data_IF_821572248919
#
_entry.id   IF_821572248919
#
_cell.length_a   1.000
_cell.length_b   1.000
_cell.length_c   1.000
_cell.angle_alpha   90.00
_cell.angle_beta   90.00
_cell.angle_gamma   90.00
#
_symmetry.space_group_name_H-M   'P 1'
#
loop_
_entity.id
_entity.type
_entity.pdbx_description
1 polymer ?
#
# COMPACT_ATOMS: atom_id res chain seq x y z
N UNK A 1 27.30 -3.23 -3.67
CA UNK A 1 27.83 -1.96 -2.71
C UNK A 1 27.96 -2.66 -1.13
N UNK A 2 28.87 -1.69 -0.66
CA UNK A 2 29.08 -2.05 1.22
C UNK A 2 28.37 -1.38 1.74
N UNK A 3 27.35 -1.84 2.63
CA UNK A 3 26.59 -1.73 4.01
C UNK A 3 27.06 -0.35 4.56
N UNK A 4 28.33 0.03 4.27
CA UNK A 4 28.76 1.35 4.61
C UNK A 4 28.16 3.11 3.75
N UNK A 5 27.75 2.85 3.06
CA UNK A 5 27.16 3.42 2.23
C UNK A 5 25.68 3.38 2.63
N UNK A 6 25.12 2.69 3.53
CA UNK A 6 23.42 2.45 4.20
C UNK A 6 23.64 4.44 4.30
N UNK A 7 24.00 4.62 5.24
CA UNK A 7 24.22 6.35 5.82
C UNK A 7 23.43 7.27 4.44
N UNK A 8 24.66 7.29 3.83
CA UNK A 8 24.05 7.78 2.42
C UNK A 8 22.62 7.22 1.89
N UNK A 9 22.72 6.52 1.48
CA UNK A 9 20.96 6.02 1.01
C UNK A 9 20.07 5.89 2.25
N UNK A 10 20.31 6.60 3.17
CA UNK A 10 18.94 6.49 4.52
C UNK A 10 18.06 7.93 4.59
N UNK A 11 18.83 9.18 3.44
CA UNK A 11 18.20 10.22 2.95
C UNK A 11 18.13 11.05 4.34
N UNK A 12 17.46 12.01 4.48
CA UNK A 12 17.36 13.39 5.33
C UNK A 12 16.15 12.95 6.08
N UNK A 13 15.26 12.47 5.85
CA UNK A 13 14.04 11.73 6.65
C UNK A 13 14.67 11.21 8.41
N UNK A 14 15.70 10.57 9.01
CA UNK A 14 15.50 10.14 9.86
C UNK A 14 15.10 8.91 10.11
N UNK A 15 14.96 8.40 11.56
CA UNK A 15 14.41 7.49 12.10
C UNK A 15 12.99 7.64 12.86
N UNK A 16 12.42 6.60 12.90
CA UNK A 16 12.14 5.50 12.23
C UNK A 16 12.10 5.22 11.03
N UNK A 17 12.59 3.98 10.23
CA UNK A 17 12.50 3.75 8.87
C UNK A 17 11.31 2.37 8.66
N UNK A 18 10.75 1.98 7.60
CA UNK A 18 10.38 0.64 7.17
C UNK A 18 11.69 0.05 6.22
N UNK A 19 11.93 -0.60 6.58
CA UNK A 19 12.28 -1.77 5.07
C UNK A 19 11.66 -2.58 4.75
N UNK A 20 11.76 -2.83 3.67
CA UNK A 20 10.96 -4.05 2.69
C UNK A 20 11.86 -4.63 1.00
N UNK A 21 11.44 -6.02 1.17
CA UNK A 21 11.83 -6.12 -0.17
C UNK A 21 10.73 -5.44 -1.45
N UNK A 22 11.58 -5.27 -2.82
CA UNK A 22 11.13 -4.20 -3.74
C UNK A 22 9.92 -5.41 -4.37
N UNK A 23 9.95 -6.58 -4.75
CA UNK A 23 8.92 -7.46 -4.99
C UNK A 23 7.88 -8.56 -4.79
N UNK A 24 8.26 -8.04 -2.81
CA UNK A 24 7.54 -9.36 -1.89
C UNK A 24 6.14 -8.53 -1.88
N UNK A 25 4.95 -9.71 -1.59
CA UNK A 25 3.58 -9.06 -1.21
C UNK A 25 3.76 -9.59 0.50
N UNK A 26 2.76 -9.43 0.37
CA UNK A 26 1.85 -9.60 1.96
C UNK A 26 3.07 -8.82 3.13
N UNK A 27 3.70 -8.08 3.07
CA UNK A 27 4.88 -7.95 3.79
C UNK A 27 5.88 -8.38 4.52
N UNK A 28 6.06 -10.14 3.46
CA UNK A 28 7.53 -10.50 3.82
C UNK A 28 8.82 -9.82 3.62
N UNK A 29 9.50 -10.07 4.43
CA UNK A 29 10.67 -9.61 4.88
C UNK A 29 10.64 -7.89 5.35
N UNK A 30 9.59 -7.20 5.87
CA UNK A 30 9.34 -5.74 6.30
C UNK A 30 9.67 -5.95 7.29
N UNK A 31 10.44 -4.94 8.09
CA UNK A 31 10.94 -4.61 9.07
C UNK A 31 10.72 -3.00 9.46
N UNK A 32 10.80 -2.73 10.84
CA UNK A 32 10.73 -1.20 11.12
C UNK A 32 12.49 -1.27 11.93
N UNK A 33 13.35 -0.05 11.56
CA UNK A 33 14.49 0.28 11.80
C UNK A 33 14.29 1.51 12.96
N UNK A 34 14.58 1.65 13.68
CA UNK A 34 14.49 2.76 14.95
C UNK A 34 16.02 3.23 14.87
N UNK A 35 17.18 2.75 14.62
CA UNK A 35 18.60 3.07 14.56
C UNK A 35 19.63 2.35 13.21
N UNK A 36 20.37 3.06 13.22
CA UNK A 36 21.28 2.48 11.84
C UNK A 36 21.74 0.82 11.89
N UNK A 37 21.87 0.58 13.14
CA UNK A 37 21.90 -0.91 13.76
C UNK A 37 20.70 -1.94 13.19
N UNK A 38 19.50 -1.46 13.47
CA UNK A 38 18.30 -1.97 12.86
C UNK A 38 18.06 -1.74 11.65
N UNK A 39 18.12 -0.97 10.63
CA UNK A 39 18.31 -0.43 9.33
C UNK A 39 19.52 -1.60 9.02
N UNK A 40 20.57 -1.96 9.12
CA UNK A 40 21.39 -2.52 9.34
C UNK A 40 21.07 -4.30 8.81
N UNK A 41 20.53 -4.70 9.86
CA UNK A 41 20.18 -6.09 9.86
C UNK A 41 18.56 -6.31 9.18
N UNK A 42 17.58 -5.11 9.02
CA UNK A 42 16.65 -5.40 8.14
C UNK A 42 17.17 -5.70 6.63
N UNK A 43 17.95 -4.49 6.33
CA UNK A 43 18.37 -4.42 4.76
C UNK A 43 18.65 -6.27 4.78
N UNK A 44 19.54 -6.72 5.32
CA UNK A 44 20.54 -7.95 4.97
C UNK A 44 19.44 -9.05 5.16
N UNK A 45 18.12 -8.77 6.04
CA UNK A 45 17.04 -9.79 5.92
C UNK A 45 15.89 -9.63 4.80
N UNK A 46 15.81 -8.50 3.96
CA UNK A 46 14.90 -8.04 3.20
C UNK A 46 16.03 -8.87 2.11
N UNK A 47 17.03 -8.59 2.06
CA UNK A 47 18.14 -8.97 0.60
C UNK A 47 18.13 -10.50 0.49
N UNK A 48 17.79 -11.25 1.41
CA UNK A 48 17.25 -13.11 1.68
C UNK A 48 16.25 -13.00 0.42
N UNK A 49 14.82 -11.70 0.34
CA UNK A 49 13.92 -11.91 -0.71
C UNK A 49 14.55 -11.21 -1.87
N UNK A 50 14.49 -10.57 -2.19
CA UNK A 50 14.92 -9.28 -3.33
C UNK A 50 16.51 -9.15 -3.57
N UNK A 51 16.87 -8.81 -4.64
CA UNK A 51 18.43 -8.23 -4.74
C UNK A 51 18.05 -6.55 -4.64
N UNK A 52 16.81 -6.07 -4.74
CA UNK A 52 16.12 -4.79 -4.01
C UNK A 52 15.44 -4.25 -2.97
N UNK A 53 15.62 -3.35 -2.01
CA UNK A 53 15.58 -3.47 -0.67
C UNK A 53 14.86 -1.97 -1.06
N UNK A 54 13.93 -2.01 -0.44
CA UNK A 54 13.32 -0.23 -0.34
C UNK A 54 13.19 0.47 1.28
N UNK A 55 13.64 1.46 1.17
CA UNK A 55 14.01 2.70 2.83
C UNK A 55 12.74 3.55 2.59
N UNK A 56 12.06 3.66 3.51
CA UNK A 56 10.79 4.47 3.96
C UNK A 56 11.06 5.08 4.50
N UNK A 57 10.40 6.27 4.94
CA UNK A 57 10.58 7.06 6.16
C UNK A 57 8.97 6.21 6.72
N UNK A 58 9.30 5.91 7.66
CA UNK A 58 8.05 5.51 8.71
C UNK A 58 7.12 6.89 9.26
N UNK A 59 6.16 6.41 8.83
CA UNK A 59 4.96 7.44 8.87
C UNK A 59 3.63 6.70 9.70
N UNK A 60 3.51 7.64 11.05
CA UNK A 60 2.36 7.26 12.25
C UNK A 60 0.94 7.64 11.38
N UNK A 61 0.12 6.77 11.44
CA UNK A 61 -1.31 6.75 10.77
C UNK A 61 -2.05 5.75 11.45
N UNK A 62 -3.34 5.78 10.77
CA UNK A 62 -4.21 5.12 10.74
C UNK A 62 -4.26 4.39 9.41
N UNK A 63 -4.00 3.16 9.01
CA UNK A 63 -4.47 2.01 7.87
C UNK A 63 -6.01 1.88 7.63
N UNK A 64 -5.88 1.97 6.64
CA UNK A 64 -7.52 2.37 5.59
C UNK A 64 -7.40 1.80 4.12
N UNK A 65 -8.32 0.66 4.11
CA UNK A 65 -8.18 0.19 2.86
C UNK A 65 -9.22 0.20 2.51
N UNK A 66 -9.37 0.37 0.99
CA UNK A 66 -10.44 1.06 0.04
C UNK A 66 -10.46 0.01 -1.07
N UNK A 67 -11.61 -0.52 -1.37
CA UNK A 67 -12.01 -1.91 -2.55
C UNK A 67 -12.77 -0.95 -3.43
N UNK A 68 -12.48 -1.71 -4.42
CA UNK A 68 -13.10 -1.10 -5.36
C UNK A 68 -13.10 -2.29 -6.63
N UNK A 69 -14.57 -1.95 -7.71
CA UNK A 69 -15.12 -2.70 -8.63
C UNK A 69 -15.36 -1.76 -9.92
N UNK A 70 -14.44 -1.81 -10.87
CA UNK A 70 -14.84 -1.30 -12.33
C UNK A 70 -14.48 0.14 -11.64
N UNK A 71 -13.48 0.33 -11.10
CA UNK A 71 -13.23 2.10 -10.88
C UNK A 71 -14.08 2.41 -10.10
N UNK A 72 -15.07 1.72 -9.51
CA UNK A 72 -16.15 2.27 -8.54
C UNK A 72 -15.91 2.13 -6.94
N UNK A 73 -16.05 2.85 -6.25
CA UNK A 73 -15.60 2.57 -4.54
C UNK A 73 -16.66 1.99 -3.86
N UNK A 74 -16.60 0.68 -3.30
CA UNK A 74 -17.28 0.03 -3.16
C UNK A 74 -17.41 0.20 -0.86
N UNK A 75 -16.33 0.58 -0.64
CA UNK A 75 -16.38 0.75 1.12
C UNK A 75 -14.81 1.21 1.27
N UNK A 76 -14.56 1.38 2.69
CA UNK A 76 -13.41 1.54 3.09
C UNK A 76 -13.48 0.78 4.62
N UNK A 77 -12.47 0.13 4.92
CA UNK A 77 -12.76 -0.48 6.13
C UNK A 77 -11.04 -0.52 6.75
N UNK A 78 -11.19 0.15 8.13
CA UNK A 78 -10.02 0.61 8.71
C UNK A 78 -9.24 -0.72 9.29
N UNK A 79 -7.66 -1.15 9.51
CA UNK A 79 -6.91 -1.92 10.13
C UNK A 79 -6.28 -1.46 11.15
N UNK A 80 -6.72 -2.35 12.40
CA UNK A 80 -6.40 -2.39 13.56
C UNK A 80 -5.38 -3.55 14.08
N UNK A 81 -4.05 -3.27 13.68
CA UNK A 81 -2.77 -4.36 14.00
C UNK A 81 -2.58 -4.39 15.51
N UNK A 82 -2.66 -5.39 16.58
CA UNK A 82 -2.89 -5.47 18.00
C UNK A 82 -1.12 -5.91 17.97
N UNK A 83 -0.07 -5.30 16.96
CA UNK A 83 1.57 -5.42 16.87
C UNK A 83 1.57 -3.47 17.01
N UNK A 84 0.78 -2.75 16.32
CA UNK A 84 0.82 -1.53 15.89
C UNK A 84 1.36 -1.59 14.15
N UNK A 85 1.79 -2.70 14.03
CA UNK A 85 2.30 -2.95 12.30
C UNK A 85 1.31 -3.78 11.74
N UNK A 86 1.19 -3.55 10.74
CA UNK A 86 -0.13 -4.66 9.63
C UNK A 86 1.68 -5.38 9.00
N UNK A 87 2.19 -6.42 9.72
CA UNK A 87 3.08 -7.04 8.96
C UNK A 87 2.50 -8.61 8.66
N UNK A 88 3.21 -9.38 8.25
CA UNK A 88 2.66 -11.05 7.92
C UNK A 88 2.14 -11.81 8.77
N UNK A 89 2.47 -11.95 10.47
CA UNK A 89 1.84 -12.26 11.22
C UNK A 89 0.38 -11.76 11.69
N UNK A 90 0.18 -10.37 11.87
CA UNK A 90 -0.89 -9.72 11.71
C UNK A 90 -1.72 -10.06 10.43
N UNK A 91 -1.67 -9.90 9.59
CA UNK A 91 -2.22 -10.42 8.34
C UNK A 91 -3.04 -11.64 8.87
N UNK A 92 -2.22 -12.67 8.98
CA UNK A 92 -2.51 -14.11 8.84
C UNK A 92 -2.60 -15.12 9.73
N UNK A 93 -2.19 -14.27 11.32
CA UNK A 93 -2.90 -14.73 12.81
C UNK A 93 -4.68 -13.99 12.85
N UNK A 94 -5.13 -15.24 13.37
CA UNK A 94 -6.24 -15.18 13.57
C UNK A 94 -6.66 -14.14 14.92
N UNK A 95 -7.52 -13.22 14.66
CA UNK A 95 -7.48 -11.89 15.88
C UNK A 95 -6.43 -11.05 16.48
N UNK A 96 -5.11 -11.15 15.73
CA UNK A 96 -3.90 -10.46 15.40
C UNK A 96 -4.50 -9.19 14.76
N UNK A 97 -5.34 -8.49 14.46
CA UNK A 97 -6.05 -7.90 13.90
C UNK A 97 -7.15 -7.21 13.87
N UNK A 98 -7.88 -6.59 14.15
CA UNK A 98 -9.35 -5.84 14.29
C UNK A 98 -9.22 -4.93 12.74
N UNK A 99 -10.82 -5.67 12.12
CA UNK A 99 -11.09 -4.61 11.31
C UNK A 99 -12.52 -3.91 11.32
N UNK A 100 -12.27 -2.75 11.39
CA UNK A 100 -13.89 -1.83 11.53
C UNK A 100 -14.28 -0.80 10.54
N UNK A 101 -15.72 -1.42 10.10
CA UNK A 101 -16.24 -0.81 9.10
C UNK A 101 -17.25 0.06 9.69
N UNK A 102 -17.92 1.48 9.08
CA UNK A 102 -16.74 2.21 8.32
C UNK A 102 -15.61 2.02 9.48
N UNK A 103 -14.88 2.99 8.41
CA UNK A 103 -13.20 3.27 9.62
C UNK A 103 -13.84 4.30 10.37
N UNK A 104 -13.40 4.84 12.20
CA UNK A 104 -13.24 5.82 13.07
C UNK A 104 -12.42 6.98 12.28
N UNK A 105 -12.74 7.49 11.55
CA UNK A 105 -12.30 8.84 10.48
C UNK A 105 -13.56 9.64 10.78
N UNK A 106 -13.47 10.75 11.08
CA UNK A 106 -14.56 11.90 9.87
C UNK A 106 -15.05 11.59 9.14
N UNK A 107 -15.93 11.11 8.49
CA UNK A 107 -17.06 11.33 7.66
C UNK A 107 -16.39 11.96 6.31
N UNK A 108 -15.93 13.29 6.14
CA UNK A 108 -15.30 14.32 5.32
C UNK A 108 -13.94 13.33 4.94
N UNK A 109 -12.96 13.19 6.38
CA UNK A 109 -11.62 12.63 5.70
C UNK A 109 -11.92 11.11 5.19
N UNK A 110 -13.21 10.23 5.55
CA UNK A 110 -13.49 8.74 4.87
C UNK A 110 -13.68 9.40 3.59
N UNK A 111 -14.34 10.16 3.37
CA UNK A 111 -14.54 10.59 1.60
C UNK A 111 -13.27 11.05 1.10
N UNK A 112 -12.49 11.41 1.97
CA UNK A 112 -10.94 11.65 1.13
C UNK A 112 -10.35 10.71 0.27
N UNK A 113 -10.02 9.88 1.60
CA UNK A 113 -9.48 7.93 1.23
C UNK A 113 -9.90 7.30 0.14
N UNK A 114 -11.31 7.84 0.08
CA UNK A 114 -12.12 7.06 -0.78
C UNK A 114 -11.47 7.56 -2.28
N UNK A 115 -11.74 9.01 -2.26
CA UNK A 115 -11.49 9.81 -3.82
C UNK A 115 -10.38 9.67 -3.91
N UNK A 116 -9.11 9.49 -2.69
CA UNK A 116 -7.31 9.07 -2.87
C UNK A 116 -7.40 8.04 -4.00
N UNK A 117 -8.22 7.16 -3.57
CA UNK A 117 -8.21 5.40 -4.00
C UNK A 117 -8.75 5.52 -5.00
N UNK A 118 -9.81 5.84 -5.14
CA UNK A 118 -10.15 6.02 -7.03
C UNK A 118 -8.97 6.71 -7.54
N UNK A 119 -8.85 8.15 -7.23
CA UNK A 119 -7.73 8.60 -8.11
C UNK A 119 -6.66 7.78 -8.42
N UNK A 120 -5.89 7.46 -7.56
CA UNK A 120 -4.46 6.01 -7.53
C UNK A 120 -5.03 4.95 -8.53
N UNK A 121 -6.24 4.20 -7.95
CA UNK A 121 -6.54 3.30 -9.05
C UNK A 121 -6.92 3.68 -10.88
N UNK A 122 -7.46 4.80 -10.85
CA UNK A 122 -7.52 5.45 -12.35
C UNK A 122 -6.14 5.48 -12.58
N UNK A 123 -5.23 6.36 -11.93
CA UNK A 123 -3.85 6.68 -12.22
C UNK A 123 -3.25 5.76 -13.09
N UNK A 124 -3.20 4.45 -12.34
CA UNK A 124 -2.72 3.46 -12.49
C UNK A 124 -3.35 2.12 -14.10
N UNK A 125 -4.73 2.97 -14.55
CA UNK A 125 -5.42 2.03 -15.39
C UNK A 125 -6.28 1.25 -14.89
N UNK A 126 -5.92 0.89 -13.48
CA UNK A 126 -7.30 -0.47 -13.00
C UNK A 126 -8.32 -0.38 -13.32
N UNK A 127 -8.64 -1.63 -14.00
CA UNK A 127 -10.17 -2.69 -14.11
C UNK A 127 -10.15 -3.91 -13.51
N UNK A 128 -11.64 -3.97 -13.66
CA UNK A 128 -11.98 -4.97 -12.17
C UNK A 128 -11.88 -4.87 -11.14
N UNK A 129 -11.50 -5.63 -10.42
CA UNK A 129 -11.61 -5.54 -8.76
C UNK A 129 -9.53 -5.28 -8.30
N UNK A 130 -9.62 -3.88 -7.94
CA UNK A 130 -9.29 -3.28 -7.29
C UNK A 130 -8.85 -3.40 -5.01
N UNK A 131 -7.51 -3.28 -4.98
CA UNK A 131 -7.87 -2.32 -3.21
C UNK A 131 -6.66 -1.55 -3.33
N UNK A 132 -7.00 -0.25 -2.73
CA UNK A 132 -5.63 1.00 -2.32
C UNK A 132 -5.93 0.64 -0.88
N UNK A 133 -4.48 0.49 -0.54
CA UNK A 133 -4.14 0.56 1.08
C UNK A 133 -3.82 2.16 0.99
N UNK A 134 -4.12 2.71 2.08
CA UNK A 134 -3.76 4.00 2.59
C UNK A 134 -3.88 4.17 4.01
N UNK A 135 -2.59 5.44 3.92
CA UNK A 135 -2.43 5.78 5.54
C UNK A 135 -2.45 7.23 5.88
N UNK A 136 -3.75 7.05 6.78
CA UNK A 136 -3.98 8.21 6.71
C UNK A 136 -3.47 9.11 8.51
N UNK A 137 -2.52 10.08 8.49
CA UNK A 137 -1.74 10.58 9.68
C UNK A 137 -3.22 11.44 10.80
N UNK A 138 -2.48 12.13 12.02
CA UNK A 138 -3.61 12.57 12.65
C UNK A 138 -3.45 14.46 12.03
N UNK A 139 -2.52 14.57 11.38
CA UNK A 139 -2.81 16.12 9.92
C UNK A 139 -3.62 15.59 9.21
N UNK A 140 -3.23 16.54 8.09
CA UNK A 140 -4.31 16.35 6.85
C UNK A 140 -3.49 15.58 5.86
N UNK A 141 -2.39 15.11 6.24
CA UNK A 141 -2.05 14.57 4.95
C UNK A 141 -2.41 12.70 4.84
N UNK A 142 -2.86 12.25 4.03
CA UNK A 142 -3.31 11.17 3.76
C UNK A 142 -2.12 10.01 2.31
N UNK A 143 -1.41 9.13 2.45
CA UNK A 143 -0.49 8.42 1.54
C UNK A 143 -0.90 7.02 1.06
N UNK A 144 -1.21 7.28 -0.15
CA UNK A 144 -1.07 5.87 -1.06
C UNK A 144 0.10 4.94 -0.51
N UNK A 145 -0.30 3.90 0.22
CA UNK A 145 0.99 2.89 0.27
C UNK A 145 0.95 1.86 -1.16
N UNK A 146 0.23 1.35 -1.48
CA UNK A 146 0.13 0.54 -2.26
C UNK A 146 -1.58 0.25 -3.29
N UNK A 147 -1.37 -0.41 -4.64
CA UNK A 147 -2.75 -0.52 -5.52
C UNK A 147 -2.33 -1.95 -5.25
N UNK A 148 -3.39 -2.52 -4.84
CA UNK A 148 -3.78 -4.23 -5.30
C UNK A 148 -4.30 -4.71 -6.44
N UNK A 149 -4.19 -5.01 -7.66
CA UNK A 149 -4.85 -5.47 -8.71
C UNK A 149 -5.51 -6.40 -8.68
N UNK A 150 -5.13 -7.85 -8.12
CA UNK A 150 -5.46 -8.69 -7.50
C UNK A 150 -5.38 -9.30 -6.08
N UNK A 151 -6.87 -8.61 -5.51
CA UNK A 151 -6.77 -8.53 -4.28
C UNK A 151 -7.04 -9.93 -3.74
N UNK A 152 -6.81 -10.12 -2.49
CA UNK A 152 -7.04 -11.82 -1.97
C UNK A 152 -8.95 -11.64 -2.18
N UNK A 153 -9.32 -13.26 -2.16
CA UNK A 153 -10.77 -13.62 -2.39
C UNK A 153 -11.09 -14.47 -1.04
N UNK A 154 -10.26 -14.79 -0.20
CA UNK A 154 -10.62 -15.99 1.14
C UNK A 154 -11.42 -14.97 1.91
N UNK A 155 -12.14 -15.61 2.89
CA UNK A 155 -13.22 -15.67 3.76
C UNK A 155 -12.39 -14.62 4.21
N UNK A 156 -11.56 -14.43 4.53
CA UNK A 156 -10.72 -13.57 5.56
C UNK A 156 -10.19 -12.30 5.17
N UNK A 157 -9.95 -12.08 3.48
CA UNK A 157 -9.81 -11.40 2.81
C UNK A 157 -11.01 -9.78 3.10
N UNK A 158 -10.03 -8.87 2.35
CA UNK A 158 -10.80 -7.35 2.85
C UNK A 158 -11.77 -7.26 1.87
N UNK A 159 -10.95 -7.27 0.70
CA UNK A 159 -11.95 -6.56 -0.56
C UNK A 159 -13.69 -7.78 -0.43
N UNK A 160 -13.61 -9.03 0.06
CA UNK A 160 -15.14 -9.55 0.23
C UNK A 160 -15.59 -8.33 1.82
N UNK A 161 -14.53 -8.42 2.32
CA UNK A 161 -15.39 -7.65 4.25
C UNK A 161 -16.04 -6.26 3.04
N UNK A 162 -15.58 -5.83 2.84
CA UNK A 162 -15.78 -4.12 1.78
C UNK A 162 -17.14 -4.35 1.32
N UNK A 163 -17.01 -5.74 0.30
CA UNK A 163 -18.46 -5.84 -0.98
C UNK A 163 -19.39 -6.29 0.54
N UNK A 164 -19.25 -6.99 1.22
CA UNK A 164 -20.25 -7.56 2.00
C UNK A 164 -20.85 -6.41 2.83
N UNK A 165 -20.20 -5.19 3.19
CA UNK A 165 -20.47 -3.97 4.23
C UNK A 165 -20.88 -2.88 3.14
N UNK A 166 -20.71 -3.03 1.75
CA UNK A 166 -21.66 -2.71 0.49
C UNK A 166 -22.96 -3.17 0.04
N UNK A 167 -23.38 -4.27 0.69
CA UNK A 167 -24.44 -4.96 0.68
C UNK A 167 -24.49 -6.02 -0.99
N UNK A 168 -22.94 -6.01 -1.22
CA UNK A 168 -22.23 -7.61 -1.92
C UNK A 168 -22.28 -8.50 -1.63
N UNK A 169 -22.51 -9.43 -1.20
CA UNK A 169 -22.05 -10.86 -1.26
C UNK A 169 -21.43 -11.80 -2.28
N UNK A 170 -20.48 -12.19 -1.53
CA UNK A 170 -19.29 -13.12 -1.83
C UNK A 170 -19.61 -13.89 -3.50
N UNK A 171 -20.84 -14.45 -3.54
CA UNK A 171 -21.50 -15.04 -5.24
C UNK A 171 -21.42 -13.75 -5.73
N UNK A 172 -22.06 -12.54 -5.60
CA UNK A 172 -22.58 -11.41 -6.20
C UNK A 172 -20.96 -10.99 -6.76
N UNK A 173 -20.24 -10.54 -6.03
CA UNK A 173 -18.91 -9.91 -5.92
C UNK A 173 -18.13 -11.27 -6.81
N UNK A 174 -17.73 -11.94 -7.11
CA UNK A 174 -17.31 -13.20 -8.45
C UNK A 174 -18.00 -13.04 -9.42
N UNK A 175 -19.20 -13.15 -9.52
CA UNK A 175 -20.25 -12.89 -10.93
C UNK A 175 -19.36 -11.42 -11.39
N UNK A 176 -19.74 -10.53 -10.59
CA UNK A 176 -19.63 -9.07 -11.36
C UNK A 176 -17.92 -9.06 -11.54
N UNK A 177 -17.22 -9.77 -10.75
CA UNK A 177 -15.38 -9.36 -11.31
C UNK A 177 -15.66 -10.13 -12.89
N UNK A 178 -15.99 -11.52 -12.56
CA UNK A 178 -15.86 -12.30 -14.24
C UNK A 178 -16.88 -11.58 -15.23
N UNK A 179 -17.93 -10.73 -14.97
CA UNK A 179 -18.56 -9.90 -15.78
C UNK A 179 -17.90 -8.99 -16.61
N UNK A 180 -16.97 -8.40 -15.71
CA UNK A 180 -16.01 -7.34 -16.20
C UNK A 180 -15.20 -8.01 -16.83
N UNK A 181 -14.58 -9.37 -16.93
CA UNK A 181 -13.47 -9.76 -17.30
C UNK A 181 -13.06 -9.51 -19.07
N UNK A 182 -12.23 -8.93 -19.57
CA UNK A 182 -11.80 -9.16 -20.93
C UNK A 182 -10.43 -9.22 -21.11
N UNK A 183 -10.18 -9.88 -22.22
CA UNK A 183 -9.03 -10.12 -22.70
C UNK A 183 -8.52 -8.57 -23.17
N UNK A 184 -7.62 -8.49 -22.72
CA UNK A 184 -6.45 -7.18 -22.44
C UNK A 184 -5.83 -7.74 -24.03
N UNK A 185 -6.24 -7.79 -25.19
CA UNK A 185 -5.32 -8.00 -26.54
C UNK A 185 -4.22 -7.14 -26.44
N UNK A 186 -3.04 -8.01 -26.21
CA UNK A 186 -1.82 -7.18 -26.77
C UNK A 186 -1.55 -5.88 -27.37
N UNK A 187 -1.52 -4.86 -26.64
CA UNK A 187 -1.12 -3.66 -27.30
C UNK A 187 0.71 -4.39 -27.11
N UNK A 188 0.68 -4.38 -28.42
CA UNK A 188 2.48 -4.35 -28.87
C UNK A 188 3.53 -3.55 -28.19
N UNK A 189 3.51 -3.81 -26.30
CA UNK A 189 4.73 -2.96 -25.51
C UNK A 189 5.60 -3.91 -26.48
N UNK A 190 6.84 -3.27 -27.09
CA UNK A 190 8.00 -3.22 -27.55
C UNK A 190 8.83 -3.03 -26.13
N UNK A 191 8.98 -4.32 -25.81
CA UNK A 191 10.31 -4.82 -24.92
C UNK A 191 11.16 -3.58 -24.93
N UNK A 192 10.93 -2.40 -24.30
CA UNK A 192 12.68 -1.71 -23.95
C UNK A 192 13.33 -2.25 -22.95
N UNK A 193 14.41 -1.92 -23.84
CA UNK A 193 15.61 -2.47 -23.06
C UNK A 193 15.36 -2.18 -21.54
N UNK A 194 15.73 -3.13 -20.50
CA UNK A 194 15.59 -3.29 -19.30
C UNK A 194 17.26 -3.05 -18.63
N UNK A 195 17.40 -1.61 -19.21
CA UNK A 195 19.01 -1.46 -18.37
C UNK A 195 18.62 0.68 -17.46
N UNK A 196 18.06 -0.05 -16.76
CA UNK A 196 18.04 1.24 -15.70
C UNK A 196 18.86 0.86 -14.39
N UNK A 197 19.76 1.17 -14.64
CA UNK A 197 20.48 0.86 -12.64
C UNK A 197 20.46 2.92 -12.50
N UNK A 198 19.79 2.70 -12.09
CA UNK A 198 19.09 4.00 -10.76
C UNK A 198 18.47 3.87 -9.78
N UNK A 199 19.21 3.99 -8.30
CA UNK A 199 18.58 4.29 -7.41
C UNK A 199 17.63 5.83 -7.81
N UNK A 200 16.38 5.36 -7.75
CA UNK A 200 15.27 6.61 -7.37
C UNK A 200 15.09 6.62 -6.07
N UNK A 201 16.07 8.08 -5.25
CA UNK A 201 15.19 8.56 -4.16
C UNK A 201 14.38 9.35 -4.89
N UNK A 202 12.90 8.95 -4.00
CA UNK A 202 12.02 9.61 -4.22
C UNK A 202 11.71 10.75 -3.23
N UNK A 203 12.34 11.98 -3.68
CA UNK A 203 12.59 12.67 -3.04
C UNK A 203 11.10 13.89 -2.82
N UNK A 204 11.39 14.30 -1.68
CA UNK A 204 9.86 14.88 -0.96
C UNK A 204 9.73 16.39 -2.36
N UNK A 205 8.18 16.32 -3.07
CA UNK A 205 7.80 17.44 -3.69
C UNK A 205 7.54 18.32 -2.83
N UNK A 206 8.61 19.64 -2.49
CA UNK A 206 8.07 20.39 -1.52
C UNK A 206 7.35 21.39 -2.14
N UNK A 207 6.54 21.75 -2.15
CA UNK A 207 5.51 22.43 -2.88
C UNK A 207 6.17 23.74 -2.15
N UNK A 208 6.81 24.57 -2.78
CA UNK A 208 7.23 26.11 -2.86
C UNK A 208 5.72 26.33 -3.17
N UNK A 209 5.19 27.55 -1.94
CA UNK A 209 4.54 28.39 -2.43
C UNK A 209 5.57 30.25 -2.55
N UNK A 210 5.03 30.39 -3.98
CA UNK A 210 5.51 31.37 -4.54
C UNK A 210 4.41 32.16 -3.87
N UNK A 211 4.55 33.04 -3.54
CA UNK A 211 4.32 34.61 -2.97
C UNK A 211 3.74 35.50 -4.21
N UNK A 212 2.65 35.68 -4.00
CA UNK A 212 2.14 36.57 -5.05
C UNK A 212 1.54 38.05 -4.19
N UNK A 213 2.28 38.81 -4.14
CA UNK A 213 1.79 40.44 -4.06
C UNK A 213 0.73 41.40 -4.56
#
# INVERSE_FOLDING_TARGET
>A
KELDELNEVHGSFGFPVIVKPRSEGSSVGMARAENFEGLRRAVLAALDHDPFVLVERFVKGTEVHVGLLDGRVLGAIEIVPKSGIYDYASKYTPGATEYITPPRLPSTRVRGVMNLAERAARALGCSGACRVDVLVTEGENEYVLEVNTLPGMTPTSLLPKIASSAGIDYPALCEAILDGATLHGSLGVSRRDSRISHVTVAADAAFESDDLE
#
